data_IF_894228541672
#
_entry.id   IF_894228541672
#
_cell.length_a   1.000
_cell.length_b   1.000
_cell.length_c   1.000
_cell.angle_alpha   90.00
_cell.angle_beta   90.00
_cell.angle_gamma   90.00
#
_symmetry.space_group_name_H-M   'P 1'
#
loop_
_entity.id
_entity.type
_entity.pdbx_description
1 polymer ?
#
# COMPACT_ATOMS: atom_id res chain seq x y z
N UNK A 1 -17.96 -5.70 -13.66
CA UNK A 1 -18.48 -6.27 -14.54
C UNK A 1 -17.99 -6.71 -15.37
N UNK A 2 -17.00 -6.66 -16.48
CA UNK A 2 -16.18 -7.12 -17.04
C UNK A 2 -15.99 -8.42 -17.06
N UNK A 3 -14.81 -8.49 -15.83
CA UNK A 3 -14.37 -9.45 -15.23
C UNK A 3 -14.92 -10.92 -14.73
N UNK A 4 -16.31 -10.50 -14.33
CA UNK A 4 -17.91 -11.48 -14.31
C UNK A 4 -18.00 -11.92 -15.68
N UNK A 5 -18.12 -11.28 -16.51
CA UNK A 5 -18.75 -11.65 -17.99
C UNK A 5 -17.65 -12.41 -17.87
N UNK A 6 -16.63 -12.39 -18.66
CA UNK A 6 -15.54 -13.46 -18.77
C UNK A 6 -15.57 -14.99 -18.06
N UNK A 7 -15.47 -14.42 -16.84
CA UNK A 7 -15.80 -16.40 -15.92
C UNK A 7 -16.91 -16.65 -16.87
N UNK A 8 -18.02 -16.53 -16.48
CA UNK A 8 -19.84 -16.67 -16.96
C UNK A 8 -19.57 -17.18 -18.08
N UNK A 9 -18.26 -16.95 -19.10
CA UNK A 9 -18.68 -17.39 -20.43
C UNK A 9 -17.50 -18.82 -20.68
N UNK A 10 -16.94 -18.88 -19.63
CA UNK A 10 -16.03 -20.10 -19.55
C UNK A 10 -16.56 -21.68 -19.78
N UNK A 11 -16.33 -22.24 -20.61
CA UNK A 11 -17.23 -23.34 -21.00
C UNK A 11 -16.64 -24.38 -19.95
N UNK A 12 -17.32 -25.20 -19.29
CA UNK A 12 -16.65 -26.71 -18.54
C UNK A 12 -15.42 -27.54 -19.68
N UNK A 13 -14.68 -27.59 -19.07
CA UNK A 13 -13.84 -28.44 -19.91
C UNK A 13 -14.04 -29.47 -21.11
N UNK A 14 -13.41 -29.16 -22.25
CA UNK A 14 -13.70 -30.62 -23.03
C UNK A 14 -13.42 -31.94 -22.54
N UNK A 15 -14.14 -32.83 -22.61
CA UNK A 15 -13.85 -34.36 -22.68
C UNK A 15 -12.56 -34.67 -22.98
N UNK A 16 -11.49 -35.36 -22.80
CA UNK A 16 -10.03 -36.57 -23.75
C UNK A 16 -10.67 -36.49 -24.53
N UNK A 17 -10.13 -36.29 -25.94
CA UNK A 17 -10.33 -36.60 -27.20
C UNK A 17 -9.25 -37.78 -27.43
N UNK A 18 -9.39 -39.35 -27.52
CA UNK A 18 -8.52 -39.67 -28.24
C UNK A 18 -8.72 -39.99 -30.09
N UNK A 19 -7.48 -40.18 -30.33
CA UNK A 19 -7.19 -40.42 -32.05
C UNK A 19 -5.88 -40.00 -32.50
N UNK A 20 -6.45 -39.40 -33.89
CA UNK A 20 -5.47 -38.59 -34.70
C UNK A 20 -5.12 -37.13 -34.40
N UNK A 21 -4.05 -36.49 -34.99
CA UNK A 21 -4.09 -35.31 -34.85
C UNK A 21 -4.91 -34.24 -35.38
N UNK A 22 -5.84 -35.21 -36.83
CA UNK A 22 -6.87 -34.34 -36.81
C UNK A 22 -8.13 -34.32 -36.30
N UNK A 23 -8.63 -35.61 -35.28
CA UNK A 23 -9.50 -35.93 -34.31
C UNK A 23 -8.99 -34.15 -33.35
N UNK A 24 -8.03 -34.21 -32.67
CA UNK A 24 -7.70 -33.59 -31.60
C UNK A 24 -7.96 -32.12 -31.99
N UNK A 25 -7.56 -31.88 -33.28
CA UNK A 25 -7.76 -29.97 -33.79
C UNK A 25 -8.92 -30.11 -34.31
N UNK A 26 -9.73 -30.81 -34.89
CA UNK A 26 -10.93 -30.69 -34.66
C UNK A 26 -12.41 -30.56 -33.55
N UNK A 27 -11.72 -31.12 -32.37
CA UNK A 27 -12.12 -31.18 -31.22
C UNK A 27 -11.80 -29.87 -30.57
N UNK A 28 -10.83 -29.29 -30.71
CA UNK A 28 -10.30 -28.19 -30.14
C UNK A 28 -10.40 -26.75 -30.67
N UNK A 29 -10.66 -26.48 -32.02
CA UNK A 29 -11.68 -26.22 -32.54
C UNK A 29 -13.43 -25.63 -32.40
N UNK A 30 -14.06 -26.91 -31.98
CA UNK A 30 -15.05 -26.73 -31.63
C UNK A 30 -15.28 -26.41 -30.15
N UNK A 31 -14.25 -26.79 -29.30
CA UNK A 31 -14.10 -26.86 -27.74
C UNK A 31 -13.78 -24.71 -27.80
N UNK A 32 -12.86 -24.24 -28.68
CA UNK A 32 -12.39 -22.72 -28.44
C UNK A 32 -13.61 -22.06 -29.08
N UNK A 33 -14.42 -22.54 -30.08
CA UNK A 33 -16.39 -21.91 -30.67
C UNK A 33 -16.75 -21.57 -29.62
N UNK A 34 -16.79 -22.90 -28.50
CA UNK A 34 -17.78 -23.02 -27.45
C UNK A 34 -17.39 -22.00 -26.18
N UNK A 35 -15.66 -21.75 -26.14
CA UNK A 35 -15.34 -20.53 -25.36
C UNK A 35 -14.38 -21.34 -24.21
N UNK A 36 -13.81 -22.29 -24.88
CA UNK A 36 -13.04 -22.99 -23.80
C UNK A 36 -11.61 -21.77 -23.60
N UNK A 37 -10.91 -22.11 -22.88
CA UNK A 37 -9.35 -21.73 -22.49
C UNK A 37 -8.36 -22.27 -23.15
N UNK A 38 -7.23 -21.16 -23.09
CA UNK A 38 -6.48 -21.86 -23.83
C UNK A 38 -5.58 -22.70 -23.00
N UNK A 39 -5.84 -23.29 -21.61
CA UNK A 39 -4.92 -23.92 -21.04
C UNK A 39 -6.18 -25.43 -20.97
N UNK A 40 -7.44 -25.23 -21.46
CA UNK A 40 -8.40 -26.81 -21.52
C UNK A 40 -7.98 -27.00 -23.15
N UNK A 41 -8.01 -26.48 -23.78
CA UNK A 41 -7.18 -26.70 -25.15
C UNK A 41 -6.24 -27.23 -25.51
N UNK A 42 -5.47 -27.01 -24.23
CA UNK A 42 -4.05 -27.61 -24.76
C UNK A 42 -3.84 -29.14 -23.92
N UNK A 43 -4.80 -29.29 -22.95
CA UNK A 43 -5.31 -30.62 -22.15
C UNK A 43 -5.67 -31.39 -23.48
N UNK A 44 -6.71 -30.98 -24.60
CA UNK A 44 -6.95 -31.86 -25.46
C UNK A 44 -5.50 -32.69 -26.96
N UNK A 45 -4.45 -31.53 -26.54
CA UNK A 45 -3.37 -32.35 -27.46
C UNK A 45 -2.91 -33.19 -26.45
N UNK A 46 -2.87 -33.86 -25.45
CA UNK A 46 -2.31 -34.50 -24.54
C UNK A 46 -0.91 -34.19 -23.89
N UNK A 47 -0.67 -34.28 -22.89
CA UNK A 47 -0.03 -33.66 -22.11
C UNK A 47 1.05 -34.91 -22.19
N UNK A 48 2.02 -34.86 -22.96
CA UNK A 48 3.22 -35.96 -23.31
C UNK A 48 4.65 -35.42 -22.40
N UNK A 49 4.29 -34.46 -21.46
CA UNK A 49 5.56 -33.35 -20.67
C UNK A 49 5.69 -34.25 -19.41
N UNK A 50 6.70 -35.22 -19.51
CA UNK A 50 7.42 -36.37 -18.65
C UNK A 50 8.41 -35.09 -17.47
N UNK A 51 8.80 -34.12 -17.95
CA UNK A 51 9.22 -32.92 -17.05
C UNK A 51 9.13 -32.53 -16.53
N UNK A 52 8.55 -31.92 -15.80
CA UNK A 52 8.13 -31.46 -14.62
C UNK A 52 9.44 -29.98 -14.07
N UNK A 53 9.32 -29.08 -14.82
CA UNK A 53 10.32 -27.45 -14.35
C UNK A 53 9.41 -27.07 -13.14
N UNK A 54 10.45 -26.70 -12.42
CA UNK A 54 10.05 -25.79 -11.05
C UNK A 54 9.90 -24.80 -11.75
N UNK A 55 9.24 -23.95 -11.10
CA UNK A 55 8.42 -22.43 -11.63
C UNK A 55 9.76 -21.79 -11.06
N UNK A 56 10.28 -20.53 -11.34
CA UNK A 56 10.93 -19.44 -10.96
C UNK A 56 10.48 -18.70 -10.04
N UNK A 57 11.13 -18.52 -8.95
CA UNK A 57 9.58 -17.74 -8.21
C UNK A 57 9.98 -16.51 -8.67
N UNK A 58 8.33 -16.23 -8.33
CA UNK A 58 8.09 -14.78 -8.66
C UNK A 58 8.52 -13.58 -8.01
N UNK A 59 9.35 -12.69 -8.29
CA UNK A 59 9.90 -11.75 -7.24
C UNK A 59 9.24 -10.92 -7.99
N UNK A 60 8.22 -9.59 -6.81
CA UNK A 60 7.81 -8.72 -6.65
C UNK A 60 8.76 -7.39 -6.22
N UNK A 61 9.76 -6.38 -7.19
CA UNK A 61 9.91 -5.24 -6.20
C UNK A 61 8.98 -4.53 -5.27
N UNK A 62 7.92 -4.55 -5.43
CA UNK A 62 7.14 -3.91 -4.90
C UNK A 62 6.11 -4.49 -4.24
N UNK A 63 6.49 -5.90 -3.40
CA UNK A 63 5.69 -6.55 -2.87
C UNK A 63 5.62 -6.39 -1.76
N UNK A 64 6.59 -5.70 -0.51
CA UNK A 64 6.85 -5.58 0.39
C UNK A 64 5.69 -4.10 0.81
N UNK A 65 5.79 -2.94 -0.20
CA UNK A 65 4.69 -1.67 -0.06
C UNK A 65 2.99 -2.36 -0.44
N UNK A 66 2.77 -3.61 -1.30
CA UNK A 66 1.75 -3.90 -1.95
C UNK A 66 1.12 -4.82 -0.18
N UNK A 67 2.10 -5.61 0.90
CA UNK A 67 1.39 -5.92 1.97
C UNK A 67 1.44 -4.51 2.60
N UNK A 68 2.10 -3.87 2.91
CA UNK A 68 1.72 -2.31 3.38
C UNK A 68 0.11 -1.78 3.08
N UNK A 69 0.20 -1.98 1.87
CA UNK A 69 -1.41 -1.15 1.04
C UNK A 69 -2.65 -2.33 1.56
N UNK A 70 -2.30 -3.48 1.38
CA UNK A 70 -3.44 -4.58 1.92
C UNK A 70 -3.70 -4.25 3.17
N UNK A 71 -2.55 -4.14 4.10
CA UNK A 71 -2.65 -3.97 5.48
C UNK A 71 -3.42 -2.84 5.94
N UNK A 72 -3.09 -1.58 5.03
CA UNK A 72 -4.20 -0.40 5.41
C UNK A 72 -5.70 -0.66 5.05
N UNK A 73 -5.62 -1.22 3.75
CA UNK A 73 -7.59 -1.22 3.08
C UNK A 73 -8.34 -2.63 4.00
N UNK A 74 -7.29 -3.77 4.57
CA UNK A 74 -8.12 -4.33 5.83
C UNK A 74 -8.61 -3.17 6.86
N UNK A 75 -7.85 -2.56 7.61
CA UNK A 75 -7.65 -1.83 8.52
C UNK A 75 -8.79 -0.75 8.25
N UNK A 76 -9.15 -0.39 6.58
CA UNK A 76 -10.46 0.44 6.48
C UNK A 76 -11.64 -0.46 6.08
N UNK A 77 -11.68 -1.80 5.79
CA UNK A 77 -12.47 -2.36 5.94
C UNK A 77 -13.23 -2.50 7.23
N UNK A 78 -12.64 -2.52 8.17
CA UNK A 78 -12.63 -3.14 9.78
C UNK A 78 -13.10 -2.34 10.48
N UNK A 79 -12.78 -0.75 9.88
CA UNK A 79 -12.73 0.33 11.09
C UNK A 79 -13.71 1.31 10.71
N UNK A 80 -13.84 1.13 8.95
CA UNK A 80 -14.45 2.74 8.02
C UNK A 80 -14.24 3.69 7.75
N UNK A 81 -12.46 3.61 8.15
CA UNK A 81 -11.49 4.65 7.92
C UNK A 81 -10.00 4.19 7.75
N UNK A 82 -9.69 4.77 6.47
CA UNK A 82 -7.98 4.86 6.44
C UNK A 82 -7.24 5.12 7.46
N UNK A 83 -6.19 4.15 7.70
CA UNK A 83 -5.27 4.78 9.29
C UNK A 83 -4.60 6.13 8.78
N UNK A 84 -4.46 6.66 9.65
CA UNK A 84 -3.89 8.42 9.72
C UNK A 84 -2.77 8.60 10.01
N UNK A 85 -2.01 9.50 9.47
CA UNK A 85 -0.76 10.20 9.80
C UNK A 85 -1.34 11.40 9.99
N UNK A 86 -1.24 12.20 11.01
CA UNK A 86 -0.87 13.76 11.16
C UNK A 86 0.29 14.36 10.70
N UNK A 87 0.29 15.62 9.76
CA UNK A 87 1.41 16.66 9.59
C UNK A 87 1.19 17.73 10.53
N UNK A 88 2.09 17.49 11.13
CA UNK A 88 2.55 18.73 12.13
C UNK A 88 3.52 20.40 11.44
N UNK A 89 2.64 21.01 10.84
CA UNK A 89 3.71 21.51 9.96
C UNK A 89 3.99 23.11 10.82
N UNK A 90 5.19 22.96 11.06
CA UNK A 90 5.82 23.93 12.33
C UNK A 90 6.50 25.34 11.57
N UNK A 91 5.82 26.43 11.44
CA UNK A 91 6.28 27.90 10.94
C UNK A 91 6.06 28.04 9.60
N UNK A 92 6.58 28.64 8.84
CA UNK A 92 6.51 29.12 7.47
C UNK A 92 6.39 28.49 6.74
N UNK A 93 5.57 28.55 5.39
CA UNK A 93 5.42 27.44 4.24
C UNK A 93 6.70 27.16 4.12
N UNK A 94 7.75 28.13 3.82
CA UNK A 94 9.15 27.47 3.43
C UNK A 94 10.11 27.00 4.35
N UNK A 95 9.77 26.77 5.36
CA UNK A 95 9.70 25.80 6.19
C UNK A 95 9.49 24.38 6.31
N UNK A 96 8.45 23.78 6.13
CA UNK A 96 7.52 23.07 6.69
C UNK A 96 7.22 22.32 5.37
N UNK A 97 7.06 23.00 3.85
CA UNK A 97 6.30 22.56 2.97
C UNK A 97 7.11 20.87 2.41
N UNK A 98 8.63 21.37 1.95
CA UNK A 98 9.10 20.33 1.50
C UNK A 98 9.03 18.92 2.18
N UNK A 99 9.10 19.05 3.73
CA UNK A 99 8.83 17.43 4.73
C UNK A 99 7.82 17.37 4.68
N UNK A 100 6.41 18.14 4.70
CA UNK A 100 4.82 17.76 5.06
C UNK A 100 5.08 17.08 3.97
N UNK A 101 5.37 17.39 2.25
CA UNK A 101 4.97 16.89 1.29
C UNK A 101 5.19 15.81 1.04
N UNK A 102 6.92 15.89 1.16
CA UNK A 102 7.61 14.45 1.36
C UNK A 102 6.90 13.10 2.13
N UNK A 103 6.25 13.93 3.33
CA UNK A 103 5.78 12.86 4.23
C UNK A 103 4.71 12.22 3.99
N UNK A 104 3.70 13.42 3.34
CA UNK A 104 2.68 12.90 2.70
C UNK A 104 2.55 11.60 1.81
N UNK A 105 3.62 11.79 0.65
CA UNK A 105 4.16 11.11 -0.26
C UNK A 105 4.21 9.70 0.13
N UNK A 106 5.40 9.35 1.26
CA UNK A 106 5.77 8.39 2.03
C UNK A 106 4.57 7.46 3.14
N UNK A 107 3.91 8.01 3.70
CA UNK A 107 2.85 7.37 3.66
C UNK A 107 1.46 7.29 3.06
N UNK A 108 1.63 8.02 1.98
CA UNK A 108 0.80 7.60 0.92
C UNK A 108 0.44 6.38 0.55
N UNK A 109 1.94 5.84 -0.09
CA UNK A 109 2.69 4.37 -0.41
C UNK A 109 2.33 3.80 0.01
N UNK A 110 2.04 3.67 1.63
CA UNK A 110 1.29 2.53 1.97
C UNK A 110 -0.52 2.81 2.64
N UNK A 111 -0.48 3.52 1.66
CA UNK A 111 -2.53 3.87 1.75
C UNK A 111 -2.94 4.31 3.08
N UNK A 112 -1.66 5.53 4.25
CA UNK A 112 -2.55 6.66 4.97
C UNK A 112 -3.32 7.46 4.50
N UNK A 113 -4.31 8.01 5.43
CA UNK A 113 -4.39 9.40 5.05
C UNK A 113 -3.62 10.35 5.46
N UNK A 114 -3.47 11.15 4.55
CA UNK A 114 -2.83 12.76 5.50
C UNK A 114 -3.31 13.75 6.05
N UNK A 115 -3.21 13.89 7.04
CA UNK A 115 -3.87 15.28 7.71
C UNK A 115 -2.96 16.38 7.90
N UNK A 116 -3.18 17.27 6.94
CA UNK A 116 -1.95 18.47 7.58
C UNK A 116 -3.27 19.68 6.86
N UNK A 117 -4.16 19.80 7.93
CA UNK A 117 -4.62 21.16 7.65
C UNK A 117 -4.46 22.47 7.07
N UNK A 118 -3.47 22.67 8.45
CA UNK A 118 -3.00 24.01 8.41
C UNK A 118 -1.70 23.85 9.11
N UNK A 119 -0.83 25.12 8.88
CA UNK A 119 0.33 25.07 9.61
C UNK A 119 0.23 25.54 11.72
N UNK A 120 1.07 25.75 12.15
CA UNK A 120 1.32 25.60 13.55
C UNK A 120 2.57 26.76 13.85
N UNK A 121 2.11 27.48 15.03
CA UNK A 121 3.73 28.75 15.70
C UNK A 121 4.01 27.90 16.70
N UNK A 122 3.22 27.54 17.48
CA UNK A 122 3.59 26.15 18.66
C UNK A 122 3.79 24.85 18.81
N UNK A 123 4.21 24.14 19.42
CA UNK A 123 4.71 22.99 19.47
C UNK A 123 2.93 22.00 20.31
N UNK A 124 2.61 23.63 21.45
CA UNK A 124 1.39 22.95 22.19
C UNK A 124 0.14 22.74 21.08
N UNK A 125 -0.21 24.09 20.78
CA UNK A 125 -1.34 23.83 19.39
C UNK A 125 -1.03 23.06 18.61
N UNK A 126 0.16 22.24 17.69
CA UNK A 126 0.20 21.30 17.04
C UNK A 126 -0.13 20.15 17.59
N UNK A 127 0.63 20.06 19.23
CA UNK A 127 0.38 18.30 19.87
C UNK A 127 -1.15 18.38 19.94
N UNK A 128 -1.79 19.58 20.57
CA UNK A 128 -3.60 19.29 20.82
C UNK A 128 -4.35 19.01 19.46
N UNK A 129 -3.98 19.44 18.53
CA UNK A 129 -4.25 19.16 16.81
C UNK A 129 -3.90 17.72 16.38
N UNK A 130 -3.21 17.20 16.74
CA UNK A 130 -2.17 16.29 16.43
C UNK A 130 -3.36 14.76 17.49
N UNK A 131 -3.82 15.33 18.86
CA UNK A 131 -4.12 14.66 19.47
C UNK A 131 -6.05 14.39 18.96
N UNK A 132 -6.55 15.50 18.45
CA UNK A 132 -7.60 15.45 18.24
C UNK A 132 -8.15 14.67 16.93
N UNK A 133 -6.94 14.68 16.06
CA UNK A 133 -7.13 14.33 14.88
C UNK A 133 -7.43 12.96 14.22
N UNK A 134 -7.37 11.79 15.48
CA UNK A 134 -7.51 10.64 15.18
C UNK A 134 -6.17 10.02 15.01
N UNK A 135 -5.03 10.57 14.40
CA UNK A 135 -4.21 9.80 14.28
C UNK A 135 -3.31 8.95 15.10
N UNK A 136 -2.71 7.95 14.64
CA UNK A 136 -1.94 7.51 15.60
C UNK A 136 -0.27 7.78 15.14
N UNK A 137 0.17 8.48 13.98
CA UNK A 137 1.57 8.55 13.91
C UNK A 137 1.52 10.14 13.81
N UNK A 138 1.81 10.87 14.28
CA UNK A 138 2.65 12.68 14.13
C UNK A 138 3.73 12.72 13.92
N UNK A 139 3.91 13.53 12.50
CA UNK A 139 5.13 13.51 12.24
C UNK A 139 5.51 15.01 12.26
N UNK A 140 6.53 15.61 12.64
CA UNK A 140 6.96 16.80 12.79
C UNK A 140 7.60 17.39 11.87
N UNK A 141 7.15 18.66 10.71
CA UNK A 141 7.54 18.71 10.00
C UNK A 141 8.18 20.10 9.97
N UNK A 142 9.45 20.45 9.41
CA UNK A 142 9.94 21.75 10.00
C UNK A 142 11.64 22.08 9.30
N UNK A 143 12.11 22.65 9.44
CA UNK A 143 13.77 22.61 9.15
C UNK A 143 14.64 22.28 10.35
N UNK A 144 15.96 21.88 10.19
CA UNK A 144 16.75 21.16 10.85
C UNK A 144 17.02 21.73 11.66
N UNK A 145 17.11 23.19 11.13
CA UNK A 145 17.29 24.19 12.44
C UNK A 145 16.90 24.67 13.84
N UNK A 146 15.75 24.18 13.57
CA UNK A 146 14.41 24.96 14.32
C UNK A 146 14.01 23.01 15.38
N UNK A 147 14.78 22.31 14.62
CA UNK A 147 14.38 20.91 15.36
C UNK A 147 15.00 20.80 16.83
N UNK A 148 16.06 21.03 17.14
CA UNK A 148 16.89 21.18 18.56
C UNK A 148 15.67 21.93 19.59
N UNK A 149 14.52 22.58 19.14
CA UNK A 149 14.24 23.04 20.33
C UNK A 149 12.48 22.78 19.86
N UNK A 150 11.96 22.25 19.05
CA UNK A 150 10.66 21.79 18.67
C UNK A 150 10.58 20.39 18.97
N UNK A 151 11.27 19.47 19.21
CA UNK A 151 11.71 18.30 18.76
C UNK A 151 10.50 17.73 20.44
N UNK A 152 11.69 17.99 21.40
CA UNK A 152 11.65 18.05 23.08
C UNK A 152 9.99 18.92 23.31
N UNK A 153 9.90 19.73 22.76
CA UNK A 153 8.86 20.43 23.07
C UNK A 153 7.43 19.77 22.87
N UNK A 154 7.61 19.15 20.97
CA UNK A 154 6.32 18.93 20.82
C UNK A 154 5.99 17.32 21.36
N UNK A 155 7.29 16.70 21.38
CA UNK A 155 7.10 15.08 21.63
C UNK A 155 6.29 15.37 23.31
N UNK A 156 6.84 15.83 24.08
CA UNK A 156 6.70 16.22 25.67
C UNK A 156 4.78 16.57 25.27
N UNK A 157 4.68 17.68 24.64
CA UNK A 157 3.04 18.11 24.34
C UNK A 157 2.41 16.83 23.65
N UNK A 158 2.70 16.25 22.76
CA UNK A 158 1.75 14.96 22.41
C UNK A 158 1.83 13.77 23.18
N UNK A 159 2.72 13.65 24.08
CA UNK A 159 2.62 12.57 25.41
C UNK A 159 1.67 12.76 26.36
N UNK A 160 1.66 13.95 26.76
CA UNK A 160 0.65 14.92 27.71
C UNK A 160 -0.58 14.74 26.84
N UNK A 161 -1.03 15.33 25.79
CA UNK A 161 -2.18 15.44 25.33
C UNK A 161 -2.77 13.93 24.57
N UNK A 162 -1.69 12.69 24.49
CA UNK A 162 -2.69 11.64 23.93
C UNK A 162 -1.35 10.77 23.82
N UNK A 163 -1.08 10.06 24.98
CA UNK A 163 0.28 8.68 25.07
C UNK A 163 0.23 8.01 23.99
N UNK A 164 -0.66 7.29 23.01
CA UNK A 164 -0.66 6.29 22.14
C UNK A 164 -0.21 7.04 20.75
N UNK A 165 -0.28 8.04 20.81
CA UNK A 165 0.56 8.83 19.31
C UNK A 165 2.24 8.77 19.70
N UNK A 166 2.65 7.87 18.25
CA UNK A 166 4.01 7.97 18.03
C UNK A 166 4.49 9.20 17.18
N UNK A 167 5.22 9.66 17.73
CA UNK A 167 5.69 10.83 16.93
C UNK A 167 6.85 11.12 16.44
N UNK A 168 6.77 11.19 15.17
CA UNK A 168 8.11 11.08 13.95
C UNK A 168 8.36 12.54 13.68
N UNK A 169 9.86 12.10 13.03
CA UNK A 169 10.31 13.29 12.78
C UNK A 169 10.45 12.96 11.19
N UNK A 170 10.06 14.57 10.42
CA UNK A 170 10.51 14.35 9.06
C UNK A 170 11.84 15.03 8.84
N UNK A 171 12.67 14.14 8.91
CA UNK A 171 14.18 14.99 8.45
C UNK A 171 15.47 14.07 9.69
N UNK A 172 16.38 14.11 9.35
CA UNK A 172 17.62 13.22 10.01
C UNK A 172 18.64 14.45 10.59
N UNK A 173 18.25 14.82 11.71
CA UNK A 173 19.43 16.08 11.96
C UNK A 173 20.85 15.76 12.36
N UNK A 174 21.86 16.13 12.20
CA UNK A 174 22.68 16.11 12.31
C UNK A 174 23.42 15.42 13.60
N UNK A 175 22.91 15.79 15.23
CA UNK A 175 22.82 15.24 15.83
C UNK A 175 21.82 14.09 16.35
N UNK A 176 22.56 13.13 16.17
CA UNK A 176 21.57 11.84 16.46
C UNK A 176 21.13 11.85 17.75
N UNK A 177 21.62 12.84 18.88
CA UNK A 177 21.11 12.27 20.63
C UNK A 177 19.89 13.21 20.67
N UNK A 178 18.97 13.82 19.22
CA UNK A 178 17.89 14.53 19.55
C UNK A 178 17.23 13.63 19.06
N UNK A 179 17.29 12.79 18.57
CA UNK A 179 15.97 11.42 17.83
C UNK A 179 16.04 10.24 18.78
N UNK A 180 16.97 10.23 19.64
CA UNK A 180 16.72 8.88 20.80
C UNK A 180 15.84 9.66 22.41
#
# INVERSE_FOLDING_TARGET
ARANAIVARRSTAPAAVTGDWSAKFKAALAAASKGATVGQLAALAGDTAAEKIAPVASIRIAAGFEALRNASDAYAKRTGSRPKVFLAKMGPVKQHKPRADFSAGFFGVAGFESIAKQAFETAADAAKAAAASGASIAVLCSTDDTYPELVPAFAAAVKQAKPGITVVLAGLPADKAQVD
#
